data_IF_086733389137
#
_entry.id   IF_086733389137
#
_cell.length_a   1.000
_cell.length_b   1.000
_cell.length_c   1.000
_cell.angle_alpha   90.00
_cell.angle_beta   90.00
_cell.angle_gamma   90.00
#
_symmetry.space_group_name_H-M   'P 1'
#
loop_
_entity.id
_entity.type
_entity.pdbx_description
1 polymer ?
#
# COMPACT_ATOMS: atom_id res chain seq x y z
N UNK A 1 -4.93 19.96 9.59
CA UNK A 1 -5.69 19.78 11.01
C UNK A 1 -4.45 18.41 12.11
N UNK A 2 -3.62 18.65 12.41
CA UNK A 2 -3.13 17.71 13.56
C UNK A 2 -3.96 16.85 14.17
N UNK A 3 -4.37 15.38 13.84
CA UNK A 3 -5.34 14.64 14.67
C UNK A 3 -4.68 13.78 15.81
N UNK A 4 -5.26 14.15 17.32
CA UNK A 4 -4.69 12.22 17.62
C UNK A 4 -5.01 11.38 16.90
N UNK A 5 -3.83 10.05 17.19
CA UNK A 5 -3.76 9.05 16.75
C UNK A 5 -5.35 7.99 16.89
N UNK A 6 -6.05 8.41 17.81
CA UNK A 6 -7.38 7.55 17.71
C UNK A 6 -7.99 8.23 16.47
N UNK A 7 -8.59 9.37 16.76
CA UNK A 7 -9.42 10.09 15.97
C UNK A 7 -8.79 9.79 14.31
N UNK A 8 -7.10 9.82 13.55
CA UNK A 8 -6.63 9.70 12.91
C UNK A 8 -7.21 7.77 12.12
N UNK A 9 -7.29 6.64 12.93
CA UNK A 9 -7.25 5.73 12.82
C UNK A 9 -8.98 5.99 12.47
N UNK A 10 -9.48 6.27 13.58
CA UNK A 10 -11.31 6.60 12.88
C UNK A 10 -11.77 7.04 11.60
N UNK A 11 -10.74 8.23 11.21
CA UNK A 11 -11.38 8.90 10.38
C UNK A 11 -10.81 8.18 9.16
N UNK A 12 -10.10 7.60 9.06
CA UNK A 12 -8.88 6.93 8.06
C UNK A 12 -10.12 5.99 7.18
N UNK A 13 -10.40 5.87 5.91
CA UNK A 13 -11.56 4.83 5.27
C UNK A 13 -10.53 4.68 3.83
N UNK A 14 -11.06 3.65 3.11
CA UNK A 14 -10.79 3.89 1.71
C UNK A 14 -11.73 4.32 0.31
N UNK A 15 -10.71 5.31 0.29
CA UNK A 15 -11.86 6.12 -1.34
C UNK A 15 -11.38 5.61 -2.40
N UNK A 16 -11.99 5.89 -3.31
CA UNK A 16 -12.57 4.85 -4.72
C UNK A 16 -12.59 5.86 -5.30
N UNK A 17 -12.64 6.89 -5.48
CA UNK A 17 -12.97 8.48 -5.97
C UNK A 17 -12.08 9.26 -5.54
N UNK A 18 -10.65 9.22 -6.88
CA UNK A 18 -9.41 10.25 -6.10
C UNK A 18 -9.38 11.04 -7.42
N UNK A 19 -8.83 12.46 -6.98
CA UNK A 19 -8.79 13.03 -8.17
C UNK A 19 -6.92 13.82 -8.03
N UNK A 20 -6.44 14.26 -8.96
CA UNK A 20 -5.02 14.48 -8.94
C UNK A 20 -4.41 15.70 -8.18
N UNK A 21 -5.27 16.29 -7.22
CA UNK A 21 -4.32 17.25 -6.61
C UNK A 21 -4.10 16.39 -5.55
N UNK A 22 -2.91 17.39 -4.64
CA UNK A 22 -2.78 17.34 -3.63
C UNK A 22 -2.85 18.64 -2.46
N UNK A 23 -3.11 17.99 -1.07
CA UNK A 23 -3.23 18.43 -0.45
C UNK A 23 -2.03 19.61 0.15
N UNK A 24 -0.64 18.77 -0.32
CA UNK A 24 0.62 18.99 0.25
C UNK A 24 1.24 18.74 -0.68
N UNK A 25 2.48 19.58 -0.57
CA UNK A 25 3.62 19.40 -1.73
C UNK A 25 4.56 17.88 -1.50
N UNK A 26 5.13 17.49 -2.69
CA UNK A 26 5.96 16.04 -2.67
C UNK A 26 7.08 16.07 -1.44
N UNK A 27 7.37 17.20 -1.00
CA UNK A 27 8.43 16.63 -0.05
C UNK A 27 7.45 16.48 1.27
N UNK A 28 6.60 17.01 1.34
CA UNK A 28 5.84 16.55 2.65
C UNK A 28 5.25 15.03 2.03
N UNK A 29 4.92 14.76 1.44
CA UNK A 29 4.67 12.97 1.12
C UNK A 29 5.73 12.02 1.30
N UNK A 30 7.31 12.52 0.90
CA UNK A 30 8.82 11.73 1.22
C UNK A 30 8.94 11.94 2.82
N UNK A 31 8.26 12.97 3.26
CA UNK A 31 8.36 12.78 4.53
C UNK A 31 7.53 12.02 5.54
N UNK A 32 6.46 11.56 4.73
CA UNK A 32 5.74 10.57 5.40
C UNK A 32 6.31 9.29 5.37
N UNK A 33 6.85 8.94 4.23
CA UNK A 33 7.44 7.77 3.80
C UNK A 33 8.78 7.61 4.29
N UNK A 34 9.26 8.67 4.49
CA UNK A 34 10.71 8.58 5.49
C UNK A 34 10.76 8.35 6.85
N UNK A 35 9.64 8.37 7.78
CA UNK A 35 8.99 8.48 8.81
C UNK A 35 8.47 7.14 8.97
N UNK A 36 7.77 6.72 8.17
CA UNK A 36 7.35 4.94 8.31
C UNK A 36 8.34 4.42 8.26
N UNK A 37 9.31 4.07 7.21
CA UNK A 37 10.59 3.17 6.91
C UNK A 37 11.21 3.71 8.35
N UNK A 38 11.22 4.60 9.37
CA UNK A 38 12.27 5.20 10.19
C UNK A 38 11.72 4.54 11.59
N UNK A 39 10.18 4.77 12.05
CA UNK A 39 9.71 4.33 13.00
C UNK A 39 9.01 3.19 13.14
N UNK A 40 8.19 2.89 12.25
CA UNK A 40 7.59 1.90 11.69
C UNK A 40 8.21 -0.02 12.15
N UNK A 41 7.90 -0.59 13.81
CA UNK A 41 8.85 -1.60 13.86
C UNK A 41 8.48 -2.88 13.40
N UNK A 42 9.52 -3.55 13.41
CA UNK A 42 9.96 -4.99 12.30
C UNK A 42 10.07 -6.03 13.84
N UNK A 43 9.55 -7.10 13.15
CA UNK A 43 10.54 -8.92 14.05
C UNK A 43 11.72 -8.83 13.72
N UNK A 44 12.55 -8.62 15.05
CA UNK A 44 14.23 -8.63 15.35
C UNK A 44 14.49 -7.80 14.69
N UNK A 45 13.79 -6.50 14.73
CA UNK A 45 14.45 -5.29 14.32
C UNK A 45 14.93 -5.23 12.21
N UNK A 46 14.25 -6.40 11.69
CA UNK A 46 14.51 -6.74 10.50
C UNK A 46 14.94 -5.53 9.67
N UNK A 47 13.83 -4.63 9.48
CA UNK A 47 13.67 -3.74 8.48
C UNK A 47 13.92 -3.74 7.58
N UNK A 48 12.84 -5.21 7.21
CA UNK A 48 12.87 -5.49 5.76
C UNK A 48 12.00 -4.98 3.97
N UNK A 49 11.11 -4.15 4.94
CA UNK A 49 10.27 -3.39 4.16
C UNK A 49 10.84 -2.44 3.19
N UNK A 50 10.36 -2.49 1.78
CA UNK A 50 11.11 -1.33 1.32
C UNK A 50 10.06 -0.69 0.41
N UNK A 51 9.82 0.64 0.47
CA UNK A 51 8.66 1.69 -0.26
C UNK A 51 9.16 2.30 -1.32
N UNK A 52 8.47 1.95 -2.52
CA UNK A 52 8.43 3.07 -3.84
C UNK A 52 7.14 3.76 -3.97
N UNK A 53 7.92 5.11 -4.08
CA UNK A 53 6.54 6.09 -3.85
C UNK A 53 6.51 6.75 -5.73
N UNK A 54 5.60 6.56 -6.25
CA UNK A 54 5.42 7.24 -8.01
C UNK A 54 4.46 8.24 -7.93
N UNK A 55 5.14 9.24 -8.20
CA UNK A 55 4.32 10.52 -8.14
C UNK A 55 4.76 10.96 -10.03
N UNK A 56 3.33 11.59 -10.63
CA UNK A 56 3.51 12.56 -12.11
C UNK A 56 3.73 11.39 -13.24
N UNK A 57 4.80 11.46 -13.85
CA UNK A 57 4.98 10.54 -15.16
C UNK A 57 4.76 9.17 -14.53
N UNK A 58 5.71 8.99 -13.56
CA UNK A 58 5.60 7.73 -13.23
C UNK A 58 4.44 7.05 -12.26
N UNK A 59 3.59 7.83 -11.59
CA UNK A 59 2.54 7.64 -11.32
C UNK A 59 1.22 6.97 -12.66
N UNK A 60 1.56 8.01 -13.71
CA UNK A 60 0.68 7.02 -14.87
C UNK A 60 1.18 6.21 -15.51
N UNK A 61 2.81 6.05 -15.45
CA UNK A 61 3.44 4.73 -16.27
C UNK A 61 3.43 3.65 -15.33
N UNK A 62 3.02 3.65 -13.92
CA UNK A 62 2.56 2.39 -13.39
C UNK A 62 0.99 2.14 -13.35
N UNK A 63 0.09 2.44 -13.86
CA UNK A 63 -1.24 2.48 -14.30
C UNK A 63 -1.37 2.01 -15.63
N UNK A 64 -0.50 2.60 -16.54
CA UNK A 64 -0.47 1.84 -18.03
C UNK A 64 0.27 0.65 -17.43
N UNK A 65 1.18 0.02 -16.94
CA UNK A 65 1.77 -1.14 -16.71
C UNK A 65 0.31 -2.07 -16.29
N UNK A 66 -0.41 -1.97 -15.41
CA UNK A 66 -1.20 -2.29 -14.58
C UNK A 66 -2.75 -2.95 -15.81
N UNK A 67 -2.97 -1.60 -16.74
CA UNK A 67 -4.23 -2.05 -17.88
C UNK A 67 -3.48 -2.57 -18.34
N UNK A 68 -2.27 -2.85 -18.89
CA UNK A 68 -1.92 -3.77 -20.33
C UNK A 68 -1.42 -4.60 -19.59
N UNK A 69 -1.40 -5.32 -18.96
CA UNK A 69 -1.15 -6.39 -17.88
C UNK A 69 -2.27 -7.00 -18.03
N UNK A 70 -3.35 -6.31 -17.12
CA UNK A 70 -4.80 -7.07 -17.30
C UNK A 70 -5.62 -7.66 -18.87
N UNK A 71 -5.78 -5.81 -19.55
CA UNK A 71 -5.76 -6.31 -20.93
C UNK A 71 -5.29 -7.49 -21.44
N UNK A 72 -4.45 -8.21 -21.10
CA UNK A 72 -3.88 -9.39 -21.19
C UNK A 72 -4.66 -10.60 -20.92
N UNK A 73 -5.28 -10.69 -19.82
CA UNK A 73 -5.83 -11.83 -19.32
C UNK A 73 -7.55 -11.87 -19.14
N UNK A 74 -7.63 -10.41 -18.84
CA UNK A 74 -9.71 -10.06 -18.55
C UNK A 74 -9.95 -10.30 -19.97
N UNK A 75 -11.14 -11.31 -20.12
CA UNK A 75 -11.72 -11.28 -21.58
C UNK A 75 -12.21 -9.76 -22.28
N UNK A 76 -12.50 -9.36 -23.86
CA UNK A 76 -12.15 -8.18 -24.05
C UNK A 76 -13.85 -7.48 -23.65
N UNK A 77 -14.63 -7.98 -23.50
CA UNK A 77 -15.86 -7.42 -22.98
C UNK A 77 -16.23 -7.27 -21.55
N UNK A 78 -15.27 -7.60 -20.84
CA UNK A 78 -15.19 -7.28 -19.30
C UNK A 78 -13.45 -6.30 -18.94
N UNK A 79 -12.72 -6.43 -19.80
CA UNK A 79 -11.39 -5.46 -19.63
C UNK A 79 -12.13 -3.72 -19.80
N UNK A 80 -13.27 -3.28 -20.79
CA UNK A 80 -13.57 -2.12 -20.75
C UNK A 80 -13.92 -1.68 -18.77
N UNK A 81 -15.28 -2.78 -18.41
CA UNK A 81 -15.39 -1.65 -17.32
C UNK A 81 -13.90 -1.80 -15.63
N UNK A 82 -13.38 -3.06 -16.40
CA UNK A 82 -12.01 -3.25 -15.60
C UNK A 82 -10.95 -2.02 -15.61
N UNK A 83 -10.58 -1.14 -17.30
CA UNK A 83 -10.29 0.08 -17.30
C UNK A 83 -10.77 0.93 -17.01
N UNK A 84 -12.23 1.41 -17.12
CA UNK A 84 -12.62 1.89 -16.72
C UNK A 84 -12.98 2.75 -14.96
N UNK A 85 -12.77 1.44 -14.43
CA UNK A 85 -12.29 1.19 -12.49
C UNK A 85 -11.49 1.71 -12.35
N UNK A 86 -10.21 1.21 -13.13
CA UNK A 86 -8.90 1.95 -12.47
C UNK A 86 -8.80 2.93 -12.97
N UNK A 87 -8.99 3.58 -14.09
CA UNK A 87 -8.92 5.13 -14.67
C UNK A 87 -9.65 6.42 -13.59
N UNK A 88 -10.64 5.57 -13.19
CA UNK A 88 -11.58 6.45 -12.46
C UNK A 88 -11.75 6.59 -10.72
N UNK A 89 -10.72 4.97 -10.39
CA UNK A 89 -10.45 5.04 -9.03
C UNK A 89 -9.14 5.29 -8.39
N UNK A 90 -8.10 4.85 -9.18
CA UNK A 90 -6.75 4.87 -9.34
C UNK A 90 -5.59 5.55 -9.84
N UNK A 91 -5.81 5.46 -11.17
CA UNK A 91 -4.78 6.53 -12.19
C UNK A 91 -5.37 7.63 -11.99
N UNK A 92 -6.65 7.78 -11.84
CA UNK A 92 -7.21 9.67 -11.34
C UNK A 92 -6.29 10.17 -10.12
N UNK A 93 -5.74 9.32 -9.72
CA UNK A 93 -5.22 9.92 -8.09
C UNK A 93 -3.78 10.73 -8.57
N UNK A 94 -3.30 10.97 -7.26
CA UNK A 94 -2.12 11.72 -7.23
C UNK A 94 -0.50 10.57 -7.31
N UNK A 95 -0.35 9.61 -6.82
CA UNK A 95 0.45 8.65 -7.01
C UNK A 95 0.35 7.62 -6.49
N UNK A 96 1.09 6.27 -6.48
CA UNK A 96 0.76 5.15 -5.32
C UNK A 96 1.90 4.99 -4.51
N UNK A 97 1.52 4.33 -3.60
CA UNK A 97 3.02 3.80 -2.49
C UNK A 97 2.88 2.31 -2.97
N UNK A 98 3.97 1.82 -3.32
CA UNK A 98 4.51 0.20 -3.56
C UNK A 98 5.03 -0.06 -2.34
N UNK A 99 5.10 -1.48 -1.98
CA UNK A 99 5.12 -2.30 -0.45
C UNK A 99 5.69 -3.40 -1.05
N UNK A 100 6.85 -3.17 -0.68
CA UNK A 100 8.01 -4.78 -0.60
C UNK A 100 8.66 -5.43 0.37
N UNK A 101 8.58 -5.97 0.50
CA UNK A 101 9.59 -7.67 1.02
C UNK A 101 11.03 -7.69 1.11
N UNK A 102 11.71 -7.39 0.95
CA UNK A 102 13.33 -7.92 0.54
C UNK A 102 13.78 -8.99 1.04
N UNK A 103 13.18 -10.39 0.70
CA UNK A 103 13.40 -11.54 1.33
C UNK A 103 14.72 -11.80 1.29
N UNK A 104 16.00 -11.12 0.93
CA UNK A 104 17.22 -12.00 1.15
C UNK A 104 17.44 -11.34 2.76
N UNK A 105 16.69 -9.91 3.58
CA UNK A 105 17.08 -9.57 4.89
C UNK A 105 16.16 -11.16 6.04
N UNK A 106 14.31 -11.61 5.18
CA UNK A 106 14.08 -12.31 5.48
C UNK A 106 14.58 -13.90 5.72
N UNK A 107 15.21 -14.27 4.85
CA UNK A 107 16.38 -15.38 4.05
C UNK A 107 17.71 -15.46 5.53
N UNK A 108 18.10 -14.29 5.72
CA UNK A 108 18.79 -14.18 6.10
C UNK A 108 18.56 -14.33 7.85
N UNK A 109 17.73 -14.15 8.05
CA UNK A 109 16.95 -14.37 9.59
C UNK A 109 16.64 -15.97 10.04
N UNK A 110 16.26 -16.15 8.93
CA UNK A 110 15.52 -17.61 8.65
C UNK A 110 16.82 -18.99 9.06
N UNK A 111 18.30 -18.43 8.82
CA UNK A 111 19.46 -19.16 8.41
C UNK A 111 19.97 -18.76 9.94
N UNK A 112 20.18 -17.14 10.83
CA UNK A 112 20.41 -17.43 11.54
C UNK A 112 19.84 -17.76 12.66
N UNK A 113 18.04 -17.64 12.55
CA UNK A 113 17.31 -18.29 13.75
C UNK A 113 16.59 -19.83 13.47
N UNK A 114 16.75 -21.21 12.88
CA UNK A 114 16.26 -22.12 12.30
C UNK A 114 15.58 -21.77 13.22
N UNK A 115 15.32 -22.02 14.66
CA UNK A 115 14.09 -22.60 15.05
C UNK A 115 12.84 -22.07 14.96
N UNK A 116 12.65 -20.37 14.30
CA UNK A 116 11.98 -19.29 13.74
C UNK A 116 11.90 -19.18 12.69
N UNK A 117 12.49 -19.86 11.36
CA UNK A 117 12.82 -20.31 9.92
C UNK A 117 11.24 -19.88 9.39
N UNK A 118 10.33 -20.73 9.93
CA UNK A 118 8.88 -20.80 9.50
C UNK A 118 8.28 -18.88 9.88
N UNK A 119 8.79 -18.78 10.49
CA UNK A 119 7.57 -17.80 10.82
C UNK A 119 8.47 -16.39 10.68
N UNK A 120 9.48 -15.75 9.71
CA UNK A 120 9.82 -14.78 9.32
C UNK A 120 9.12 -14.13 8.15
N UNK A 121 9.21 -15.25 7.46
CA UNK A 121 8.14 -14.86 5.78
C UNK A 121 6.73 -14.33 6.58
N UNK A 122 6.30 -14.78 7.55
CA UNK A 122 4.64 -14.42 8.61
C UNK A 122 4.89 -13.84 8.71
N UNK A 123 6.27 -13.09 9.69
CA UNK A 123 6.06 -11.69 10.66
C UNK A 123 6.76 -10.49 9.21
N UNK A 124 7.11 -10.75 8.50
CA UNK A 124 7.59 -9.65 7.49
C UNK A 124 6.10 -9.29 6.68
N UNK A 125 5.70 -9.89 6.63
CA UNK A 125 3.82 -9.58 6.09
C UNK A 125 3.17 -8.96 7.15
N UNK A 126 3.23 -9.36 8.65
CA UNK A 126 2.85 -8.50 9.89
C UNK A 126 3.89 -6.87 9.69
N UNK A 127 4.64 -6.72 9.07
CA UNK A 127 5.53 -5.65 9.60
C UNK A 127 5.35 -5.06 7.78
N UNK A 128 4.80 -5.36 6.90
CA UNK A 128 4.44 -4.67 5.98
C UNK A 128 2.56 -4.29 6.09
N UNK A 129 2.34 -4.56 6.50
CA UNK A 129 0.41 -4.39 7.15
C UNK A 129 0.96 -3.08 8.01
N UNK A 130 1.81 -3.17 9.13
CA UNK A 130 2.19 -2.02 10.03
C UNK A 130 2.27 -0.84 9.06
N UNK A 131 3.27 -1.17 7.83
CA UNK A 131 3.26 0.23 7.44
C UNK A 131 2.80 1.10 6.36
N UNK A 132 1.76 -0.43 5.94
CA UNK A 132 0.35 0.08 4.92
C UNK A 132 -0.62 0.86 5.70
N UNK A 133 -0.96 0.65 7.26
CA UNK A 133 -1.62 2.03 7.94
C UNK A 133 -0.90 2.69 8.45
N UNK A 134 0.22 2.56 8.35
CA UNK A 134 0.38 3.91 9.21
C UNK A 134 0.51 4.47 8.01
N UNK A 135 1.09 4.48 6.71
CA UNK A 135 1.42 5.29 5.72
C UNK A 135 -0.10 5.85 5.24
N UNK A 136 -1.16 4.72 5.22
CA UNK A 136 -2.24 5.22 5.12
C UNK A 136 -3.01 6.56 5.89
N UNK A 137 -2.80 6.19 7.05
CA UNK A 137 -3.20 6.86 8.40
C UNK A 137 -2.40 8.76 8.38
N UNK A 138 -1.29 8.93 7.86
CA UNK A 138 -1.07 9.83 7.93
C UNK A 138 -0.68 10.10 6.37
N UNK A 139 -1.16 10.02 5.48
CA UNK A 139 -1.65 10.26 3.87
C UNK A 139 -2.81 11.02 4.46
N UNK A 140 -3.70 10.21 5.00
CA UNK A 140 -5.37 10.67 5.19
C UNK A 140 -5.33 11.72 5.80
N UNK A 141 -4.43 11.63 7.39
CA UNK A 141 -4.49 13.31 8.01
C UNK A 141 -3.84 14.13 7.21
N UNK A 142 -2.98 13.92 6.06
CA UNK A 142 -2.51 15.42 5.16
C UNK A 142 -3.72 15.75 4.44
N UNK A 143 -4.73 14.75 4.93
CA UNK A 143 -6.29 15.35 3.37
C UNK A 143 -5.97 14.34 2.57
N UNK A 144 -5.14 13.46 2.26
CA UNK A 144 -5.62 12.20 0.88
C UNK A 144 -7.05 11.11 1.23
N UNK A 145 -7.40 10.68 0.62
CA UNK A 145 -7.70 9.85 0.58
C UNK A 145 -6.95 8.46 -0.32
N UNK A 146 -7.14 7.18 0.22
CA UNK A 146 -6.08 5.76 -0.62
C UNK A 146 -7.30 4.63 0.03
N UNK A 147 -6.35 3.60 -0.87
CA UNK A 147 -7.18 2.09 -0.56
C UNK A 147 -5.79 1.31 -1.04
N UNK A 148 -6.24 0.20 -0.30
CA UNK A 148 -5.46 -0.88 -0.26
C UNK A 148 -5.60 -1.89 -2.15
N UNK A 149 -4.34 -2.32 -2.72
CA UNK A 149 -5.09 -3.07 -4.27
C UNK A 149 -4.07 -4.01 -4.31
N UNK A 150 -4.28 -5.03 -5.12
CA UNK A 150 -3.07 -6.10 -5.01
C UNK A 150 -3.22 -6.89 -6.16
N UNK A 151 -2.01 -5.98 -7.23
CA UNK A 151 -2.39 -6.60 -8.74
C UNK A 151 -1.25 -7.50 -8.72
N UNK A 152 -0.48 -7.60 -7.68
CA UNK A 152 0.61 -8.75 -7.37
C UNK A 152 -0.23 -10.24 -7.88
N UNK A 153 0.38 -10.96 -8.04
CA UNK A 153 1.73 -11.40 -8.37
C UNK A 153 2.27 -11.08 -10.16
N UNK A 154 1.03 -10.36 -10.87
CA UNK A 154 0.35 -10.12 -12.08
C UNK A 154 1.62 -9.20 -13.10
N UNK A 155 1.67 -8.21 -11.88
CA UNK A 155 2.57 -6.92 -12.53
C UNK A 155 4.20 -6.66 -12.33
N UNK A 156 4.56 -7.86 -11.34
CA UNK A 156 5.81 -7.67 -10.62
C UNK A 156 6.95 -7.68 -11.79
N UNK A 157 6.79 -8.13 -12.90
CA UNK A 157 8.09 -8.35 -13.71
C UNK A 157 7.80 -6.83 -14.52
N UNK A 158 7.24 -6.34 -14.81
CA UNK A 158 7.30 -5.26 -15.54
C UNK A 158 7.11 -4.04 -14.71
N UNK A 159 6.71 -3.70 -13.71
CA UNK A 159 7.20 -2.99 -12.18
C UNK A 159 8.00 -2.93 -12.08
N UNK A 160 9.10 -4.24 -11.95
CA UNK A 160 10.49 -4.32 -11.54
C UNK A 160 11.21 -3.79 -12.43
N UNK A 161 11.06 -4.40 -13.94
CA UNK A 161 11.79 -3.90 -15.17
C UNK A 161 12.23 -2.88 -14.74
N UNK A 162 10.80 -2.00 -15.00
CA UNK A 162 10.49 -0.43 -15.21
C UNK A 162 11.24 0.43 -14.32
N UNK A 163 11.62 0.15 -12.90
CA UNK A 163 12.03 1.03 -12.08
C UNK A 163 13.43 0.26 -11.54
N UNK A 164 14.32 -0.38 -12.52
CA UNK A 164 15.14 -1.44 -12.08
C UNK A 164 15.42 -1.69 -10.44
N UNK A 165 14.28 -2.34 -10.05
CA UNK A 165 13.99 -2.55 -8.79
C UNK A 165 14.77 -3.80 -8.21
N UNK A 166 15.62 -4.10 -7.47
CA UNK A 166 15.85 -5.82 -6.86
C UNK A 166 15.31 -7.18 -7.09
N UNK A 167 15.37 -8.34 -7.78
CA UNK A 167 14.70 -9.12 -8.06
C UNK A 167 14.16 -9.76 -6.26
N UNK A 168 14.89 -9.89 -5.26
CA UNK A 168 14.58 -9.92 -4.25
C UNK A 168 13.45 -9.02 -3.08
N UNK A 169 13.31 -8.07 -3.87
CA UNK A 169 11.82 -7.31 -3.20
C UNK A 169 10.96 -7.65 -4.18
N UNK A 170 10.20 -8.51 -2.92
CA UNK A 170 8.73 -9.03 -3.28
C UNK A 170 7.62 -8.29 -3.30
N UNK A 171 6.68 -7.59 -4.30
CA UNK A 171 5.65 -6.86 -4.18
C UNK A 171 4.62 -6.98 -3.33
N UNK A 172 3.96 -6.70 -2.20
CA UNK A 172 2.92 -7.06 -1.20
C UNK A 172 1.79 -6.43 -1.55
N UNK A 173 1.87 -4.71 -1.54
CA UNK A 173 0.63 -4.29 -2.11
C UNK A 173 0.54 -3.16 -2.87
N UNK A 174 0.02 -2.35 -3.38
CA UNK A 174 -0.55 -0.82 -4.07
C UNK A 174 -1.17 -0.24 -3.43
N UNK A 175 -0.75 1.40 -2.88
CA UNK A 175 -1.62 2.22 -2.29
C UNK A 175 -1.88 3.34 -3.33
N UNK A 176 -3.17 3.46 -4.14
CA UNK A 176 -3.23 4.78 -4.70
C UNK A 176 -3.59 5.25 -3.63
N UNK A 177 -3.36 6.93 -3.90
CA UNK A 177 -4.11 8.27 -2.71
C UNK A 177 -3.98 9.69 -3.71
N UNK A 178 -4.88 10.29 -3.44
CA UNK A 178 -5.03 11.35 -4.18
C UNK A 178 -6.10 12.19 -3.27
N UNK A 179 -6.30 13.67 -3.67
CA UNK A 179 -7.75 13.54 -3.03
C UNK A 179 -8.89 13.32 -3.36
N UNK A 180 -9.72 13.05 -2.00
CA UNK A 180 -11.10 12.46 -2.05
C UNK A 180 -12.18 12.82 -3.15
N UNK A 181 -12.20 12.89 -4.30
CA UNK A 181 -13.26 12.71 -5.57
C UNK A 181 -15.15 11.97 -4.66
N UNK A 182 -15.06 11.85 -3.93
CA UNK A 182 -16.54 11.54 -3.23
C UNK A 182 -16.12 10.45 -1.68
N UNK A 183 -17.43 10.68 -1.18
CA UNK A 183 -18.05 10.47 0.02
C UNK A 183 -17.12 8.38 0.16
N UNK A 184 -16.37 7.78 1.11
CA UNK A 184 -15.96 6.87 1.78
C UNK A 184 -17.71 6.24 1.91
N UNK A 185 -17.57 4.51 0.61
CA UNK A 185 -18.37 3.81 1.64
C UNK A 185 -18.99 3.62 2.69
N UNK A 186 -20.28 3.54 3.05
CA UNK A 186 -20.58 3.29 4.46
C UNK A 186 -19.89 2.13 5.16
N UNK A 187 -19.58 1.72 6.93
CA UNK A 187 -18.52 1.24 6.97
C UNK A 187 -20.34 0.27 8.47
N UNK A 188 -20.11 -0.83 7.73
CA UNK A 188 -20.60 -1.88 9.16
C UNK A 188 -19.75 -2.50 9.94
N UNK A 189 -20.38 -2.45 11.46
CA UNK A 189 -19.04 -3.53 12.43
C UNK A 189 -19.97 -4.74 12.73
N UNK A 190 -19.20 -5.37 12.75
CA UNK A 190 -19.51 -6.47 13.57
C UNK A 190 -19.65 -6.52 15.46
N UNK A 191 -20.53 -7.23 16.00
CA UNK A 191 -20.37 -7.52 17.23
C UNK A 191 -18.89 -7.41 18.10
N UNK A 192 -18.55 -6.42 19.11
CA UNK A 192 -17.26 -6.52 19.55
C UNK A 192 -16.79 -7.69 20.23
N UNK A 193 -18.07 -8.50 21.41
CA UNK A 193 -18.49 -9.83 21.50
C UNK A 193 -18.14 -10.74 20.63
N UNK A 194 -18.02 -10.68 19.67
CA UNK A 194 -17.34 -12.13 18.96
C UNK A 194 -16.00 -11.97 18.54
N UNK A 195 -15.37 -10.49 18.70
CA UNK A 195 -14.21 -10.39 18.23
C UNK A 195 -13.32 -10.23 19.64
N UNK A 196 -13.53 -9.73 20.53
CA UNK A 196 -12.67 -10.13 21.74
C UNK A 196 -12.92 -10.58 23.06
N UNK A 197 -11.94 -11.12 23.61
CA UNK A 197 -12.56 -11.19 25.17
C UNK A 197 -11.33 -11.07 25.92
N UNK A 198 -12.14 -10.81 27.40
CA UNK A 198 -11.42 -10.06 28.43
C UNK A 198 -11.91 -10.78 29.84
N UNK A 199 -10.34 -11.08 30.29
CA UNK A 199 -10.54 -11.66 31.35
C UNK A 199 -10.02 -11.06 32.67
N UNK A 200 -10.25 -11.04 33.61
CA UNK A 200 -9.84 -10.07 34.61
C UNK A 200 -9.38 -11.07 36.14
#
# INVERSE_FOLDING_TARGET
MERNLKDALQHRRSYYELTPESPIDDAKIEEIIHFAIRHIPSAFNSQSTRLVLLLHEQHKAFWEIVKRTLQAIVPAEAFVATEQKIDRSFASGYGPVLYYEDTTVVRKLQEQFPTYADNFPIWSEHTSAMHQLAVWTMLEDAGFGASLQHYNPLIDKEVREQWDLPAAWRLIAQMPFGTPGGEPQEKSFKPWEERIRIFK
#
